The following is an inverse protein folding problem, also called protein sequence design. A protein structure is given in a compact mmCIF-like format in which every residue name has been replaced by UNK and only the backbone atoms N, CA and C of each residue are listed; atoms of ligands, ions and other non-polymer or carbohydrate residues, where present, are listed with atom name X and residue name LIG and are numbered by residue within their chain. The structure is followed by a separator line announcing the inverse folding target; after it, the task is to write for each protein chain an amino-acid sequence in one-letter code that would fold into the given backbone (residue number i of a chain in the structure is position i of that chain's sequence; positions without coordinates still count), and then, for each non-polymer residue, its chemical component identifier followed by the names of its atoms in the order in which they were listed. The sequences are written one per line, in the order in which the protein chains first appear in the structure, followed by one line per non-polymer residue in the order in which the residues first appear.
data_IF_819536622435
#
_entry.id   IF_819536622435
#
_cell.length_a   1.000
_cell.length_b   1.000
_cell.length_c   1.000
_cell.angle_alpha   90.00
_cell.angle_beta   90.00
_cell.angle_gamma   90.00
#
_symmetry.space_group_name_H-M   'P 1'
#
loop_
_entity.id
_entity.type
_entity.pdbx_description
1 polymer ?
#
# COMPACT_ATOMS: atom_id res chain seq x y z
N UNK A 1 -31.75 -19.16 -8.79
CA UNK A 1 -30.04 -18.45 -9.23
C UNK A 1 -29.66 -17.50 -10.02
N UNK A 2 -29.02 -16.27 -8.95
CA UNK A 2 -28.87 -15.08 -9.34
C UNK A 2 -27.05 -15.05 -9.79
N UNK A 3 -27.32 -14.96 -11.66
CA UNK A 3 -25.96 -14.91 -12.24
C UNK A 3 -25.39 -13.55 -12.00
N UNK A 4 -24.48 -13.86 -11.10
CA UNK A 4 -23.38 -12.21 -10.81
C UNK A 4 -22.85 -11.67 -11.92
N UNK A 5 -23.25 -10.46 -12.28
CA UNK A 5 -23.17 -9.85 -13.35
C UNK A 5 -21.32 -9.74 -13.18
N UNK A 6 -20.56 -10.49 -13.77
CA UNK A 6 -19.19 -10.29 -14.28
C UNK A 6 -19.08 -8.20 -14.95
N UNK A 7 -19.23 -7.64 -14.17
CA UNK A 7 -18.71 -6.31 -14.62
C UNK A 7 -17.54 -6.56 -15.12
N UNK A 8 -17.06 -6.53 -16.72
CA UNK A 8 -16.33 -6.99 -17.27
C UNK A 8 -15.17 -4.86 -17.47
N UNK A 9 -14.93 -4.75 -16.01
CA UNK A 9 -14.55 -3.37 -16.18
C UNK A 9 -12.89 -3.86 -17.30
N UNK A 10 -13.46 -2.70 -18.08
CA UNK A 10 -12.52 -2.27 -19.17
C UNK A 10 -10.93 -1.76 -18.69
N UNK A 11 -9.95 -2.39 -17.90
CA UNK A 11 -8.60 -1.79 -17.80
C UNK A 11 -8.03 -1.31 -18.49
N UNK A 12 -7.25 0.32 -18.93
CA UNK A 12 -6.81 -0.16 -19.85
C UNK A 12 -5.19 -0.37 -19.28
N UNK A 13 -4.47 -0.37 -20.26
CA UNK A 13 -2.85 -0.59 -19.93
C UNK A 13 -2.28 0.28 -18.55
N UNK A 14 -3.05 1.78 -18.49
CA UNK A 14 -2.29 2.94 -17.50
C UNK A 14 -2.80 2.26 -16.20
N UNK A 15 -4.50 1.99 -16.15
CA UNK A 15 -4.95 1.51 -15.05
C UNK A 15 -4.23 0.42 -14.39
N UNK A 16 -3.35 -0.60 -15.51
CA UNK A 16 -2.91 -1.90 -14.80
C UNK A 16 -1.56 -1.64 -14.01
N UNK A 17 -0.95 -0.50 -14.79
CA UNK A 17 0.69 0.07 -14.67
C UNK A 17 0.57 0.78 -12.93
N UNK A 18 -1.22 1.94 -12.96
CA UNK A 18 -1.13 2.34 -11.78
C UNK A 18 -1.46 1.63 -10.53
N UNK A 19 -2.44 0.31 -10.64
CA UNK A 19 -2.49 -0.82 -9.83
C UNK A 19 -0.95 -1.47 -9.47
N UNK A 20 -0.40 -1.76 -10.14
CA UNK A 20 1.01 -2.13 -10.10
C UNK A 20 1.60 -0.98 -9.31
N UNK A 21 1.79 0.05 -9.78
CA UNK A 21 2.42 0.98 -9.22
C UNK A 21 1.79 0.99 -7.30
N UNK A 22 0.43 1.07 -7.33
CA UNK A 22 -0.32 1.36 -5.40
C UNK A 22 0.23 -0.23 -5.02
N UNK A 23 -0.23 -1.23 -6.04
CA UNK A 23 0.12 -2.09 -5.12
C UNK A 23 2.02 -2.41 -4.80
N UNK A 24 2.76 -2.29 -5.16
CA UNK A 24 3.72 -2.16 -4.82
C UNK A 24 4.44 -0.96 -3.75
N UNK A 25 3.76 0.08 -3.51
CA UNK A 25 3.42 0.78 -2.66
C UNK A 25 3.04 0.25 -1.01
N UNK A 26 4.18 0.11 -0.31
CA UNK A 26 3.97 -0.83 1.38
C UNK A 26 3.01 0.28 2.20
N UNK A 27 2.72 1.46 1.79
CA UNK A 27 1.66 2.48 2.17
C UNK A 27 0.24 2.35 1.34
N UNK A 28 -0.29 1.80 0.35
CA UNK A 28 -1.76 1.63 0.37
C UNK A 28 -2.22 0.51 0.33
N UNK A 29 -3.29 0.58 1.04
CA UNK A 29 -4.00 -0.47 1.60
C UNK A 29 -4.91 -0.93 0.47
N UNK A 30 -5.26 -2.06 0.16
CA UNK A 30 -6.22 -2.76 -0.76
C UNK A 30 -7.59 -2.01 -0.70
N UNK A 31 -8.18 -1.19 0.01
CA UNK A 31 -8.76 -0.54 -0.27
C UNK A 31 -9.40 0.59 -0.70
N UNK A 32 -7.79 1.68 -0.90
CA UNK A 32 -7.93 1.98 -1.90
C UNK A 32 -7.53 2.22 -3.10
N UNK A 33 -6.97 0.88 -3.10
CA UNK A 33 -7.32 0.68 -5.28
C UNK A 33 -8.92 0.09 -5.19
N UNK A 34 -9.68 -0.36 -4.04
CA UNK A 34 -11.00 -1.06 -4.12
C UNK A 34 -11.59 0.26 -4.20
N UNK A 35 -11.09 1.57 -3.75
CA UNK A 35 -11.92 2.79 -4.03
C UNK A 35 -11.81 3.41 -5.54
N UNK A 36 -10.89 3.22 -5.78
CA UNK A 36 -10.48 4.13 -6.91
C UNK A 36 -10.71 2.97 -8.01
N UNK A 37 -10.59 1.62 -8.21
CA UNK A 37 -10.38 0.72 -9.23
C UNK A 37 -11.78 -0.51 -8.83
N UNK A 38 -12.47 -0.20 -7.67
CA UNK A 38 -13.66 -0.92 -7.55
C UNK A 38 -13.33 -2.33 -7.60
N UNK A 39 -12.00 -2.80 -7.65
CA UNK A 39 -11.10 -4.16 -7.42
C UNK A 39 -10.78 -4.37 -5.78
N UNK A 40 -11.69 -5.99 -5.86
CA UNK A 40 -11.58 -6.42 -4.39
C UNK A 40 -10.06 -7.10 -4.39
N UNK A 41 -9.29 -7.04 -3.23
CA UNK A 41 -7.61 -7.68 -3.21
C UNK A 41 -7.77 -8.96 -3.79
N UNK A 42 -8.90 -10.03 -3.50
CA UNK A 42 -8.29 -11.17 -4.90
C UNK A 42 -8.32 -10.73 -5.84
N UNK A 43 -8.99 -9.65 -6.65
CA UNK A 43 -8.89 -9.36 -8.22
C UNK A 43 -7.75 -8.69 -7.78
N UNK A 44 -6.96 -8.04 -7.33
CA UNK A 44 -5.72 -7.18 -7.58
C UNK A 44 -4.77 -8.61 -7.37
N UNK A 45 -4.96 -9.68 -6.46
CA UNK A 45 -3.55 -10.29 -6.57
C UNK A 45 -3.86 -11.27 -7.52
N UNK A 46 -5.07 -11.60 -8.21
CA UNK A 46 -5.31 -12.08 -9.82
C UNK A 46 -4.46 -11.32 -10.56
N UNK A 47 -4.54 -10.71 -10.59
CA UNK A 47 -3.89 -9.01 -11.79
C UNK A 47 -2.45 -9.27 -11.41
N UNK A 48 -2.18 -9.42 -10.16
CA UNK A 48 -0.69 -8.94 -9.90
C UNK A 48 0.09 -10.15 -10.22
N UNK A 49 -0.29 -11.38 -10.09
CA UNK A 49 0.16 -12.92 -10.73
C UNK A 49 0.17 -12.96 -12.07
N UNK A 50 -0.31 -11.73 -12.91
CA UNK A 50 -0.77 -12.07 -14.40
C UNK A 50 0.69 -11.23 -14.72
N UNK A 51 0.84 -10.23 -14.52
CA UNK A 51 1.16 -9.00 -14.57
C UNK A 51 2.96 -8.92 -14.11
N UNK A 52 3.52 -9.42 -13.09
CA UNK A 52 4.58 -9.72 -12.55
C UNK A 52 5.00 -11.43 -12.72
N UNK A 53 6.36 -11.63 -12.95
CA UNK A 53 7.03 -12.26 -13.51
C UNK A 53 7.07 -12.96 -11.64
N UNK A 54 6.92 -14.21 -11.67
CA UNK A 54 6.71 -15.40 -10.73
C UNK A 54 8.03 -14.98 -9.34
N UNK A 55 9.05 -14.41 -9.38
CA UNK A 55 10.01 -14.44 -8.73
C UNK A 55 9.27 -12.94 -7.82
N UNK A 56 9.63 -12.23 -8.35
CA UNK A 56 8.91 -10.47 -7.90
C UNK A 56 7.24 -10.40 -7.69
N UNK A 57 6.73 -11.27 -7.89
CA UNK A 57 5.17 -11.89 -7.22
C UNK A 57 5.40 -12.26 -5.71
N UNK A 58 6.17 -13.07 -5.66
CA UNK A 58 6.70 -14.16 -4.31
C UNK A 58 7.40 -12.99 -3.84
N UNK A 59 7.78 -12.08 -3.68
CA UNK A 59 8.87 -11.06 -2.91
C UNK A 59 7.41 -9.55 -2.70
N UNK A 60 7.11 -9.58 -3.33
CA UNK A 60 5.33 -8.81 -3.26
C UNK A 60 4.55 -9.24 -2.20
N UNK A 61 4.16 -11.10 -2.78
CA UNK A 61 3.27 -11.29 -1.64
C UNK A 61 4.14 -11.47 0.11
N UNK A 62 5.22 -12.19 0.40
CA UNK A 62 6.11 -11.89 1.79
C UNK A 62 5.82 -10.52 1.65
N UNK A 63 6.40 -9.18 1.24
CA UNK A 63 5.47 -7.74 1.87
C UNK A 63 3.87 -7.84 2.33
N UNK A 64 3.30 -7.84 1.70
CA UNK A 64 1.79 -7.85 2.34
C UNK A 64 1.57 -8.72 2.96
N UNK A 65 1.72 -10.26 2.94
CA UNK A 65 1.42 -11.40 4.80
C UNK A 65 2.36 -11.04 5.72
N UNK A 66 3.64 -9.34 5.62
CA UNK A 66 4.35 -9.08 6.48
C UNK A 66 3.53 -8.36 6.98
N UNK A 67 2.29 -8.35 7.25
CA UNK A 67 1.38 -6.48 8.12
C UNK A 67 1.66 -5.54 7.86
N UNK A 68 2.96 -5.04 6.65
CA UNK A 68 2.74 -3.78 6.67
C UNK A 68 1.36 -2.93 5.79
N UNK A 69 0.48 -3.46 5.20
CA UNK A 69 -0.74 -3.31 5.16
C UNK A 69 -1.75 -3.09 6.27
N UNK A 70 -1.53 -3.84 7.08
CA UNK A 70 -2.33 -3.89 8.30
C UNK A 70 -2.01 -2.92 9.73
N UNK A 71 -0.88 -2.24 9.88
CA UNK A 71 -0.49 -1.46 10.91
C UNK A 71 -0.66 0.02 10.65
N UNK A 72 -0.88 0.25 8.98
CA UNK A 72 -1.49 1.94 9.09
C UNK A 72 -2.31 2.48 9.88
N UNK A 73 -3.91 1.32 9.68
CA UNK A 73 -5.22 1.65 10.31
C UNK A 73 -4.70 1.90 11.87
N UNK A 74 -4.37 1.25 12.34
CA UNK A 74 -4.73 0.84 13.89
C UNK A 74 -3.64 1.52 14.62
N UNK A 75 -2.30 1.67 14.59
CA UNK A 75 -1.51 2.35 15.37
C UNK A 75 -1.23 3.36 16.02
N UNK A 76 -2.24 4.18 15.50
CA UNK A 76 -2.66 5.56 16.24
C UNK A 76 -3.65 5.96 17.35
N UNK A 77 -3.56 5.70 18.32
CA UNK A 77 -4.81 5.80 19.88
C UNK A 77 -5.34 7.25 19.73
N UNK A 78 -6.47 7.20 19.42
CA UNK A 78 -6.86 8.42 19.17
C UNK A 78 -7.11 9.67 20.23
N UNK A 79 -6.97 9.54 21.10
CA UNK A 79 -6.65 10.00 22.56
C UNK A 79 -5.12 10.62 22.52
N UNK A 80 -4.39 10.37 21.58
CA UNK A 80 -3.07 11.05 21.31
C UNK A 80 -3.20 11.89 20.80
N UNK A 81 -3.25 13.35 20.81
CA UNK A 81 -2.99 14.45 20.28
C UNK A 81 -1.81 14.97 19.56
N UNK A 82 -0.67 14.50 21.05
CA UNK A 82 0.73 15.45 20.93
C UNK A 82 1.96 14.82 20.11
N UNK A 83 1.96 15.89 18.79
CA UNK A 83 2.55 16.02 17.70
C UNK A 83 4.25 15.89 17.78
N UNK A 84 4.80 15.79 18.90
CA UNK A 84 5.83 16.09 19.46
C UNK A 84 6.33 15.19 20.96
N UNK A 85 7.31 14.47 20.92
CA UNK A 85 7.76 14.05 22.72
C UNK A 85 8.28 15.02 23.44
N UNK A 86 7.96 14.75 24.37
CA UNK A 86 8.71 15.84 25.63
C UNK A 86 10.23 16.00 25.80
N UNK A 87 10.40 14.58 25.19
CA UNK A 87 11.90 14.55 25.41
C UNK A 87 12.62 14.69 23.70
N UNK A 88 11.64 15.32 23.10
CA UNK A 88 12.55 15.82 21.45
C UNK A 88 12.92 16.62 21.76
N UNK A 89 14.65 16.76 21.63
CA UNK A 89 15.64 18.08 21.13
C UNK A 89 15.71 18.56 20.12
N UNK A 90 15.26 19.80 19.66
CA UNK A 90 15.14 20.71 18.90
C UNK A 90 16.36 20.11 18.23
N UNK A 91 16.46 19.65 16.58
CA UNK A 91 17.28 19.39 15.96
C UNK A 91 18.21 20.55 15.45
N UNK A 92 17.94 21.62 15.68
CA UNK A 92 18.91 22.78 15.60
C UNK A 92 20.10 22.55 16.39
N UNK A 93 21.13 22.46 15.37
CA UNK A 93 22.72 21.92 15.94
C UNK A 93 23.57 20.45 15.75
N UNK A 94 22.55 20.35 14.72
CA UNK A 94 23.04 19.00 14.40
C UNK A 94 24.46 19.01 13.98
N UNK A 95 25.88 19.30 14.27
CA UNK A 95 26.95 19.70 13.42
C UNK A 95 27.47 18.61 13.05
N UNK A 96 26.51 17.35 12.23
CA UNK A 96 27.00 15.85 11.46
C UNK A 96 26.91 16.37 10.55
N UNK A 97 26.26 17.46 9.29
CA UNK A 97 26.23 18.13 8.29
C UNK A 97 27.57 18.80 7.54
N UNK A 98 28.73 19.11 8.44
CA UNK A 98 29.69 20.17 8.10
C UNK A 98 30.83 19.01 8.09
N UNK A 99 31.28 18.17 7.84
CA UNK A 99 32.52 17.38 7.55
C UNK A 99 32.40 17.01 6.23
N UNK A 100 33.79 17.80 5.76
CA UNK A 100 34.11 17.48 4.46
C UNK A 100 34.70 16.05 4.57
#
# INVERSE_FOLDING_TARGET
MQHSQTNHHHLTNSDIDRIVEMAWEDRTPFEAIALQFNLSEAMVIRLMRRELKRSSFNLWRKRVNSGISQKHAQLRNPLINRFKCSRQRAITLNKISKRT
#
